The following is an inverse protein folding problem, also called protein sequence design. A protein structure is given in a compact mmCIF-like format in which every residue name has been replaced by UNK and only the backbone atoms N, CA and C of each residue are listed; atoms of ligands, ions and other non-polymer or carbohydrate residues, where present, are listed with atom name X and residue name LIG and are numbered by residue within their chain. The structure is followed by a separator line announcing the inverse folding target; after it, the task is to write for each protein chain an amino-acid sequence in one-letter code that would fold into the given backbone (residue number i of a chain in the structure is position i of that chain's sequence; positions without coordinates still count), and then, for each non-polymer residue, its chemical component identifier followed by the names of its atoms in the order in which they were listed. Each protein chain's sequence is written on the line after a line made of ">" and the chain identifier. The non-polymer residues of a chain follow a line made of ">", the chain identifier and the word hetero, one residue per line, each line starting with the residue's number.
data_IF_655013975194
#
_entry.id   IF_655013975194
#
_cell.length_a   1.000
_cell.length_b   1.000
_cell.length_c   1.000
_cell.angle_alpha   90.00
_cell.angle_beta   90.00
_cell.angle_gamma   90.00
#
_symmetry.space_group_name_H-M   'P 1'
#
loop_
_entity.id
_entity.type
_entity.pdbx_description
1 polymer ?
#
# COMPACT_ATOMS: atom_id res chain seq x y z
N UNK A 1 1.52 -18.65 -11.05
CA UNK A 1 0.81 -17.39 -10.65
C UNK A 1 -0.62 -17.46 -11.96
N UNK A 2 -1.84 -17.09 -11.18
CA UNK A 2 -2.86 -16.78 -11.85
C UNK A 2 -2.34 -16.14 -13.15
N UNK A 3 -3.13 -15.54 -14.37
CA UNK A 3 -2.94 -15.34 -15.47
C UNK A 3 -2.97 -13.51 -15.80
N UNK A 4 -3.77 -13.17 -14.44
CA UNK A 4 -4.25 -11.57 -14.27
C UNK A 4 -4.04 -11.52 -13.30
N UNK A 5 -2.49 -11.79 -12.90
CA UNK A 5 -1.82 -11.63 -11.59
C UNK A 5 -1.44 -9.57 -11.69
N UNK A 6 -0.74 -9.52 -12.96
CA UNK A 6 -0.11 -8.21 -13.10
C UNK A 6 -2.08 -7.27 -13.13
N UNK A 7 -2.60 -7.78 -14.45
CA UNK A 7 -3.69 -7.26 -14.14
C UNK A 7 -4.63 -6.32 -12.99
N UNK A 8 -4.36 -7.32 -11.96
CA UNK A 8 -5.04 -6.80 -11.20
C UNK A 8 -4.31 -6.35 -10.04
N UNK A 9 -3.01 -6.93 -10.11
CA UNK A 9 -2.30 -5.67 -8.99
C UNK A 9 -2.22 -4.02 -9.81
N UNK A 10 -2.06 -3.91 -11.27
CA UNK A 10 -2.06 -2.54 -11.68
C UNK A 10 -3.16 -1.91 -11.40
N UNK A 11 -4.59 -2.30 -11.11
CA UNK A 11 -5.60 -1.92 -11.23
C UNK A 11 -5.41 -1.07 -9.33
N UNK A 12 -5.21 -2.01 -8.73
CA UNK A 12 -5.30 -2.26 -6.89
C UNK A 12 -4.47 -0.35 -6.64
N UNK A 13 -2.89 -0.29 -7.89
CA UNK A 13 -2.06 0.44 -7.12
C UNK A 13 -2.10 1.49 -7.95
N UNK A 14 -2.88 1.21 -8.96
CA UNK A 14 -3.21 2.70 -9.92
C UNK A 14 -4.45 3.49 -9.42
N UNK A 15 -5.28 2.62 -8.45
CA UNK A 15 -6.15 3.78 -7.27
C UNK A 15 -5.30 4.19 -5.74
N UNK A 16 -4.10 3.84 -5.40
CA UNK A 16 -3.50 4.29 -4.21
C UNK A 16 -3.77 3.64 -3.54
N UNK A 17 -4.22 1.94 -3.33
CA UNK A 17 -4.29 0.93 -2.73
C UNK A 17 -2.93 0.14 -2.05
N UNK A 18 -2.54 0.26 -1.07
CA UNK A 18 -1.49 -0.60 -0.82
C UNK A 18 -1.93 -2.11 -0.57
N UNK A 19 -1.09 -2.75 -2.04
CA UNK A 19 -0.96 -4.12 -2.35
C UNK A 19 -0.21 -5.42 -1.47
N UNK A 20 -0.48 -5.88 -1.16
CA UNK A 20 0.73 -7.06 -0.78
C UNK A 20 0.30 -8.55 -1.11
N UNK A 21 1.42 -9.26 -2.26
CA UNK A 21 1.12 -10.40 -2.45
C UNK A 21 1.80 -11.41 -1.41
N UNK A 22 0.34 -12.43 -1.37
CA UNK A 22 0.56 -13.16 0.10
C UNK A 22 0.81 -14.81 -0.81
N UNK A 23 1.62 -15.80 -0.04
CA UNK A 23 2.12 -16.72 -0.68
C UNK A 23 2.46 -17.96 0.38
N UNK A 24 2.75 -19.13 0.69
CA UNK A 24 3.05 -19.97 1.65
C UNK A 24 3.87 -21.52 0.96
N UNK A 25 4.52 -21.87 1.45
CA UNK A 25 4.83 -23.18 1.19
C UNK A 25 4.57 -24.05 2.61
N UNK A 26 4.49 -25.08 2.58
CA UNK A 26 4.65 -25.96 2.88
C UNK A 26 5.99 -26.82 3.80
N UNK A 27 5.85 -27.10 5.13
CA UNK A 27 7.54 -27.36 5.48
C UNK A 27 7.47 -28.82 6.03
N UNK A 28 5.94 -29.48 5.98
CA UNK A 28 5.96 -30.74 6.59
C UNK A 28 7.30 -31.76 6.45
N UNK A 29 8.26 -32.01 5.37
CA UNK A 29 9.59 -32.85 5.09
C UNK A 29 10.69 -32.53 6.07
N UNK A 30 10.89 -30.76 6.17
CA UNK A 30 12.01 -30.43 6.84
C UNK A 30 11.74 -30.40 8.62
N UNK A 31 12.76 -31.45 8.82
CA UNK A 31 13.18 -31.02 10.64
C UNK A 31 13.39 -29.62 10.80
N UNK A 32 12.92 -29.09 12.00
CA UNK A 32 13.03 -28.15 12.64
C UNK A 32 14.29 -27.41 12.85
N UNK A 33 15.45 -28.27 13.31
CA UNK A 33 16.41 -27.80 13.16
C UNK A 33 17.20 -27.41 11.62
N UNK A 34 16.80 -27.84 10.32
CA UNK A 34 17.08 -26.83 9.64
C UNK A 34 16.67 -26.08 8.89
N UNK A 35 15.34 -26.17 9.78
CA UNK A 35 14.51 -24.72 9.30
C UNK A 35 14.85 -23.43 9.75
N UNK A 36 15.74 -23.39 10.79
CA UNK A 36 16.53 -22.32 12.34
C UNK A 36 17.49 -22.52 11.38
N UNK A 37 18.39 -23.18 10.74
CA UNK A 37 19.67 -23.06 9.97
C UNK A 37 19.66 -22.68 8.54
N UNK A 38 18.31 -22.89 8.01
CA UNK A 38 17.95 -22.38 6.67
C UNK A 38 18.20 -20.94 6.20
N UNK A 39 18.70 -20.63 4.94
CA UNK A 39 18.77 -19.61 4.49
C UNK A 39 17.55 -18.77 3.85
N UNK A 40 17.19 -17.57 4.08
CA UNK A 40 15.98 -17.23 3.71
C UNK A 40 15.67 -17.70 2.18
N UNK A 41 16.31 -17.39 1.41
CA UNK A 41 16.02 -17.90 0.06
C UNK A 41 15.98 -19.52 -0.03
N UNK A 42 16.23 -19.91 0.61
CA UNK A 42 16.12 -21.40 0.40
C UNK A 42 14.99 -21.72 1.26
N UNK A 43 14.03 -20.92 1.83
CA UNK A 43 12.98 -21.08 2.52
C UNK A 43 11.87 -20.58 1.76
N UNK A 44 12.02 -18.87 0.90
CA UNK A 44 11.02 -18.70 0.47
C UNK A 44 11.41 -18.60 -1.35
N UNK A 45 11.52 -19.36 -1.47
CA UNK A 45 11.14 -20.07 -2.93
C UNK A 45 10.32 -21.37 -3.18
N UNK A 46 9.46 -21.21 -4.39
CA UNK A 46 8.60 -21.65 -5.31
C UNK A 46 7.25 -21.87 -3.95
N UNK A 47 6.91 -20.92 -3.89
CA UNK A 47 5.30 -20.94 -3.01
C UNK A 47 4.44 -20.62 -4.19
N UNK A 48 3.11 -21.18 -3.29
CA UNK A 48 2.24 -20.97 -3.61
C UNK A 48 1.36 -19.33 -3.50
N UNK A 49 1.05 -19.15 -4.64
CA UNK A 49 0.63 -17.95 -4.50
C UNK A 49 -1.14 -17.90 -3.57
N UNK A 50 -1.46 -16.99 -3.07
CA UNK A 50 -2.95 -17.53 -2.23
C UNK A 50 -3.75 -16.10 -2.67
N UNK A 51 -2.72 -14.60 -2.87
CA UNK A 51 -3.99 -13.59 -3.26
C UNK A 51 -3.27 -12.43 -3.20
N UNK A 52 -4.13 -11.24 -2.75
CA UNK A 52 -3.54 -9.95 -2.95
C UNK A 52 -4.68 -9.62 -1.05
N UNK A 53 -3.73 -9.14 -0.30
CA UNK A 53 -4.33 -8.33 0.79
C UNK A 53 -4.01 -7.15 -0.03
N UNK A 54 -5.29 -5.89 0.16
CA UNK A 54 -5.60 -4.67 -0.73
C UNK A 54 -6.23 -3.83 0.70
N UNK A 55 -5.41 -2.90 1.14
CA UNK A 55 -5.06 -1.60 2.41
C UNK A 55 -5.50 -0.78 1.46
N UNK A 56 -6.97 0.23 1.98
CA UNK A 56 -6.82 1.59 1.49
C UNK A 56 -6.04 2.35 3.30
N UNK A 57 -5.16 3.53 2.60
CA UNK A 57 -4.45 4.23 3.46
C UNK A 57 -5.82 5.54 3.97
N UNK A 58 -6.73 5.04 4.40
CA UNK A 58 -7.45 5.82 4.44
C UNK A 58 -7.23 6.63 5.30
N UNK A 59 -8.19 8.25 5.20
CA UNK A 59 -7.56 9.83 5.81
C UNK A 59 -8.85 9.49 7.10
N UNK A 60 -8.15 10.30 8.16
CA UNK A 60 -8.85 10.52 8.75
C UNK A 60 -10.38 11.32 8.84
N UNK A 61 -11.67 10.55 9.21
CA UNK A 61 -12.61 11.42 8.83
C UNK A 61 -12.47 13.04 8.98
N UNK A 62 -12.62 13.91 9.88
CA UNK A 62 -11.87 14.70 10.07
C UNK A 62 -11.48 15.79 9.16
N UNK A 63 -10.37 14.84 8.82
CA UNK A 63 -9.12 15.50 8.12
C UNK A 63 -9.62 16.38 7.29
N UNK A 64 -10.92 16.21 5.97
CA UNK A 64 -11.05 17.20 5.31
C UNK A 64 -11.39 18.11 5.62
N UNK A 65 -12.40 18.41 6.65
CA UNK A 65 -12.99 19.63 7.35
C UNK A 65 -12.26 20.91 7.95
N UNK A 66 -11.41 19.49 8.67
CA UNK A 66 -10.03 20.83 9.07
C UNK A 66 -9.36 21.48 8.14
N UNK A 67 -9.10 20.74 7.07
CA UNK A 67 -8.31 21.30 6.20
C UNK A 67 -8.99 22.94 5.44
N UNK A 68 -10.64 22.39 5.18
CA UNK A 68 -11.10 23.72 4.69
C UNK A 68 -11.47 24.38 5.56
N UNK A 69 -11.21 24.23 6.84
CA UNK A 69 -11.73 25.67 7.71
C UNK A 69 -10.31 26.45 7.91
N UNK A 70 -9.17 25.61 7.64
CA UNK A 70 -7.81 25.80 7.64
C UNK A 70 -7.55 26.89 6.37
N UNK A 71 -7.87 26.40 5.05
CA UNK A 71 -8.20 27.19 4.20
C UNK A 71 -8.93 28.49 4.09
N UNK A 72 -10.12 28.26 4.36
CA UNK A 72 -11.21 29.72 4.94
C UNK A 72 -10.53 30.85 5.67
N UNK A 73 -9.75 29.94 7.25
CA UNK A 73 -8.97 31.21 7.47
C UNK A 73 -7.85 31.70 6.76
N UNK A 74 -7.48 31.24 5.61
CA UNK A 74 -6.13 31.54 4.31
C UNK A 74 -4.58 31.42 5.62
N UNK A 75 -4.92 30.11 6.22
CA UNK A 75 -3.83 29.37 6.72
C UNK A 75 -3.07 28.15 5.71
N UNK A 76 -2.13 28.54 5.09
CA UNK A 76 -1.24 27.36 3.85
C UNK A 76 -1.77 26.14 5.10
N UNK A 77 -1.85 24.72 3.85
CA UNK A 77 -1.71 23.76 4.45
C UNK A 77 -0.89 23.40 3.42
N UNK A 78 -0.08 22.36 4.02
CA UNK A 78 1.28 21.67 3.43
C UNK A 78 0.96 20.08 3.81
N UNK A 79 1.67 19.35 3.13
CA UNK A 79 2.08 18.24 3.52
C UNK A 79 3.40 17.49 3.43
N UNK A 80 3.93 17.63 4.69
CA UNK A 80 5.41 16.45 4.89
C UNK A 80 5.44 14.91 5.04
N UNK A 81 5.55 14.23 4.08
CA UNK A 81 5.52 12.99 4.20
C UNK A 81 7.33 12.12 3.97
N UNK A 82 7.64 11.16 4.27
CA UNK A 82 8.02 10.13 3.63
C UNK A 82 7.75 9.24 3.26
N UNK A 83 6.25 9.18 2.74
CA UNK A 83 5.45 7.72 1.96
C UNK A 83 6.47 8.12 0.66
N UNK A 84 5.77 6.82 -0.70
CA UNK A 84 5.82 7.36 -1.56
C UNK A 84 5.11 8.46 -2.23
N UNK A 85 5.40 9.32 -3.18
CA UNK A 85 4.74 10.19 -3.69
C UNK A 85 3.94 10.59 -4.38
N UNK A 86 3.79 9.18 -5.30
CA UNK A 86 2.05 9.13 -5.70
C UNK A 86 1.03 8.89 -4.40
N UNK A 87 1.64 8.18 -3.30
CA UNK A 87 0.58 8.13 -2.51
C UNK A 87 0.27 9.44 -2.12
N UNK A 88 1.61 9.92 -1.78
CA UNK A 88 1.42 11.49 -1.28
C UNK A 88 0.00 12.42 -1.69
N UNK A 89 0.46 12.22 -3.28
CA UNK A 89 -0.41 12.88 -4.04
C UNK A 89 -1.74 12.36 -4.51
N UNK A 90 -1.88 11.25 -3.70
CA UNK A 90 -3.33 10.93 -3.80
C UNK A 90 -4.37 11.30 -2.55
N UNK A 91 -3.40 10.79 -1.64
CA UNK A 91 -3.60 11.67 -0.07
C UNK A 91 -3.99 13.18 -0.02
N UNK A 92 -3.01 13.76 -0.88
CA UNK A 92 -3.43 15.15 -0.49
C UNK A 92 -4.34 15.60 -1.53
N UNK A 93 -4.99 15.26 -2.52
CA UNK A 93 -5.79 15.41 -3.39
C UNK A 93 -7.19 14.75 -2.74
N UNK A 94 -7.68 13.87 -1.42
CA UNK A 94 -8.43 13.20 -1.25
C UNK A 94 -8.17 14.04 -0.16
N UNK A 95 -7.78 14.52 0.38
CA UNK A 95 -7.80 15.85 2.04
C UNK A 95 -7.59 17.23 1.49
N UNK A 96 -8.25 17.46 0.35
CA UNK A 96 -7.84 18.94 -0.11
C UNK A 96 -6.50 19.53 0.02
N UNK A 97 -5.57 19.32 -0.02
CA UNK A 97 -4.30 19.86 -0.10
C UNK A 97 -4.27 20.62 -1.49
N UNK A 98 -4.50 19.55 -2.30
CA UNK A 98 -4.01 19.63 -3.51
C UNK A 98 -5.17 20.05 -3.83
N UNK A 99 -5.16 21.03 -4.72
CA UNK A 99 -6.63 21.47 -5.51
C UNK A 99 -6.81 20.39 -7.14
N UNK A 100 -7.55 19.65 -7.68
CA UNK A 100 -8.16 19.13 -8.50
C UNK A 100 -7.23 19.52 -9.55
N UNK A 101 -7.76 20.98 -9.78
CA UNK A 101 -7.67 21.86 -10.96
C UNK A 101 -6.45 23.05 -11.32
N UNK A 102 -5.58 22.01 -10.57
CA UNK A 102 -3.60 22.69 -10.77
C UNK A 102 -2.97 21.70 -11.30
N UNK A 103 -2.62 21.42 -12.44
CA UNK A 103 -1.57 21.16 -13.35
C UNK A 103 -0.62 22.36 -13.26
#
# INVERSE_FOLDING_TARGET
>A
IPDDYFDVLEKYTKDGLRVLALAFKCLKDLPHTKIKTAKREELEFDLVFIGFLIMENSIKPETKSCIESLKHAEISTIMATGDNGLTAVSVGRHCGIINASKL
#
